data_IF_308731829071
#
_entry.id   IF_308731829071
#
_cell.length_a   1.000
_cell.length_b   1.000
_cell.length_c   1.000
_cell.angle_alpha   90.00
_cell.angle_beta   90.00
_cell.angle_gamma   90.00
#
_symmetry.space_group_name_H-M   'P 1'
#
loop_
_entity.id
_entity.type
_entity.pdbx_description
1 polymer ?
#
# COMPACT_ATOMS: atom_id res chain seq x y z
N UNK A 1 28.56 12.46 64.74
CA UNK A 1 29.29 11.94 64.35
C UNK A 1 30.45 12.69 63.42
N UNK A 2 31.28 12.34 63.23
CA UNK A 2 32.50 12.72 62.08
C UNK A 2 32.79 11.79 61.54
N UNK A 3 32.67 12.26 60.15
CA UNK A 3 32.98 11.35 58.86
C UNK A 3 34.71 11.35 58.96
N UNK A 4 35.05 10.12 59.07
CA UNK A 4 36.75 10.10 59.22
C UNK A 4 37.40 10.02 57.57
N UNK A 5 36.34 9.71 56.93
CA UNK A 5 37.56 9.32 55.39
C UNK A 5 36.65 9.22 53.89
N UNK A 6 36.55 9.67 52.95
CA UNK A 6 35.67 9.02 51.83
C UNK A 6 36.20 8.34 50.77
N UNK A 7 35.79 7.46 49.99
CA UNK A 7 36.91 7.03 48.79
C UNK A 7 35.85 6.93 47.62
N UNK A 8 36.37 7.31 46.61
CA UNK A 8 35.71 6.43 45.40
C UNK A 8 36.48 6.50 44.00
N UNK A 9 36.13 6.15 42.47
CA UNK A 9 36.36 5.72 41.57
C UNK A 9 35.67 6.37 40.39
N UNK A 10 36.51 6.91 39.25
CA UNK A 10 35.89 8.00 38.72
C UNK A 10 36.13 6.96 36.98
N UNK A 11 35.53 6.45 36.05
CA UNK A 11 35.30 5.71 35.05
C UNK A 11 34.79 6.67 34.23
N UNK A 12 35.23 7.40 32.98
CA UNK A 12 35.26 7.42 31.59
C UNK A 12 33.71 6.71 31.18
N UNK A 13 32.56 6.64 30.87
CA UNK A 13 31.56 5.56 30.36
C UNK A 13 31.07 6.42 28.99
N UNK A 14 31.51 7.74 28.33
CA UNK A 14 31.01 8.20 27.39
C UNK A 14 30.84 7.33 26.03
N UNK A 15 31.91 6.73 25.65
CA UNK A 15 31.86 6.00 25.00
C UNK A 15 30.95 4.92 24.61
N UNK A 16 31.19 4.05 26.14
CA UNK A 16 29.89 2.72 26.05
C UNK A 16 28.63 3.36 25.98
N UNK A 17 27.73 4.35 26.98
CA UNK A 17 26.80 5.35 26.85
C UNK A 17 26.20 5.73 25.59
N UNK A 18 27.13 6.09 24.64
CA UNK A 18 26.52 6.11 23.14
C UNK A 18 26.48 5.45 22.36
N UNK A 19 27.42 4.42 22.49
CA UNK A 19 27.44 2.71 22.24
C UNK A 19 25.73 1.55 22.31
N UNK A 20 25.60 2.38 23.56
CA UNK A 20 24.06 1.88 24.10
C UNK A 20 22.97 2.20 23.92
N UNK A 21 22.89 4.19 23.44
CA UNK A 21 22.17 5.01 23.05
C UNK A 21 21.60 4.72 21.47
N UNK A 22 23.02 4.64 20.61
CA UNK A 22 23.11 4.20 19.22
C UNK A 22 22.12 2.69 18.87
N UNK A 23 22.45 1.93 20.06
CA UNK A 23 22.11 0.37 19.94
C UNK A 23 20.57 0.58 20.27
N UNK A 24 20.21 1.15 21.27
CA UNK A 24 18.83 0.99 21.70
C UNK A 24 17.90 2.24 20.69
N UNK A 25 18.87 3.13 19.89
CA UNK A 25 17.71 4.10 18.93
C UNK A 25 17.43 3.17 17.77
N UNK A 26 18.69 2.02 17.33
CA UNK A 26 18.33 1.31 15.96
C UNK A 26 17.04 0.38 15.89
N UNK A 27 17.40 -0.84 17.53
CA UNK A 27 16.12 -0.98 18.23
C UNK A 27 14.89 -0.55 18.07
N UNK A 28 14.80 0.56 18.59
CA UNK A 28 13.32 0.96 18.19
C UNK A 28 13.22 1.60 16.96
N UNK A 29 13.98 1.74 15.96
CA UNK A 29 13.71 1.98 14.58
C UNK A 29 13.28 0.61 13.75
N UNK A 30 14.07 -0.51 14.23
CA UNK A 30 13.86 -1.87 13.70
C UNK A 30 12.19 -2.12 13.92
N UNK A 31 12.14 -2.10 15.32
CA UNK A 31 10.90 -2.01 15.94
C UNK A 31 9.64 -1.48 15.62
N UNK A 32 10.03 -0.08 14.85
CA UNK A 32 8.55 1.12 13.97
C UNK A 32 9.07 0.32 12.63
N UNK A 33 9.78 0.14 12.10
CA UNK A 33 10.09 -0.53 10.66
C UNK A 33 8.84 -2.11 10.56
N UNK A 34 9.64 -3.06 11.54
CA UNK A 34 8.26 -4.43 11.59
C UNK A 34 6.82 -3.98 11.58
N UNK A 35 6.60 -3.07 12.77
CA UNK A 35 5.65 -2.77 12.97
C UNK A 35 4.47 -2.16 11.78
N UNK A 36 5.34 -1.38 11.19
CA UNK A 36 4.78 -1.04 9.65
C UNK A 36 4.82 -1.80 8.83
N UNK A 37 5.57 -2.22 8.93
CA UNK A 37 5.51 -4.01 7.62
C UNK A 37 4.34 -4.66 7.89
N UNK A 38 4.11 -5.00 9.14
CA UNK A 38 3.27 -5.96 9.57
C UNK A 38 1.76 -5.80 9.54
N UNK A 39 1.31 -3.94 9.65
CA UNK A 39 0.17 -3.31 9.27
C UNK A 39 -0.07 -3.31 8.12
N UNK A 40 0.74 -2.92 7.11
CA UNK A 40 0.82 -3.05 5.56
C UNK A 40 0.47 -4.07 4.97
N UNK A 41 1.03 -5.35 5.67
CA UNK A 41 0.63 -6.56 5.07
C UNK A 41 -1.15 -7.43 5.66
N UNK A 42 -1.37 -6.94 6.96
CA UNK A 42 -2.46 -7.13 7.28
C UNK A 42 -3.54 -6.36 6.38
N UNK A 43 -3.32 -5.22 5.82
CA UNK A 43 -4.24 -4.23 5.31
C UNK A 43 -4.32 -4.70 3.95
N UNK A 44 -3.52 -5.08 2.89
CA UNK A 44 -3.37 -5.71 1.76
C UNK A 44 -4.41 -7.59 2.15
N UNK A 45 -3.93 -7.93 3.00
CA UNK A 45 -4.49 -9.38 3.13
C UNK A 45 -6.10 -8.86 3.26
N UNK A 46 -6.98 -8.13 4.02
CA UNK A 46 -8.20 -7.77 4.08
C UNK A 46 -8.82 -6.94 2.46
N UNK A 47 -7.77 -6.43 2.10
CA UNK A 47 -8.41 -5.71 0.81
C UNK A 47 -8.49 -6.88 -0.47
N UNK A 48 -7.24 -8.01 -0.23
CA UNK A 48 -7.48 -9.12 -1.08
C UNK A 48 -8.71 -9.86 -1.02
N UNK A 49 -8.77 -9.95 -0.02
CA UNK A 49 -10.21 -10.91 0.40
C UNK A 49 -11.66 -10.52 -0.19
N UNK A 50 -11.75 -9.75 -0.39
CA UNK A 50 -12.96 -8.42 -1.06
C UNK A 50 -13.42 -9.12 -2.67
N UNK A 51 -12.00 -8.61 -3.28
CA UNK A 51 -12.43 -9.27 -4.51
C UNK A 51 -12.18 -11.02 -4.61
N UNK A 52 -11.44 -11.39 -4.15
CA UNK A 52 -11.34 -12.69 -4.10
C UNK A 52 -12.61 -13.38 -4.00
N UNK A 53 -13.76 -12.99 -2.45
CA UNK A 53 -14.90 -13.40 -2.10
C UNK A 53 -15.82 -13.16 -3.39
N UNK A 54 -15.84 -11.99 -4.06
CA UNK A 54 -16.65 -11.70 -5.21
C UNK A 54 -16.32 -13.05 -6.66
N UNK A 55 -15.16 -12.85 -6.54
CA UNK A 55 -14.75 -13.88 -7.67
C UNK A 55 -15.58 -15.26 -7.43
N UNK A 56 -15.09 -15.66 -6.46
CA UNK A 56 -15.54 -17.47 -5.89
C UNK A 56 -17.02 -17.14 -6.12
N UNK A 57 -17.26 -16.21 -5.41
CA UNK A 57 -19.29 -15.76 -4.70
C UNK A 57 -19.94 -15.83 -6.30
N UNK A 58 -19.40 -14.84 -7.06
CA UNK A 58 -20.28 -15.00 -8.73
C UNK A 58 -20.07 -16.13 -9.58
N UNK A 59 -18.58 -16.70 -9.10
CA UNK A 59 -18.28 -17.82 -10.01
C UNK A 59 -19.29 -19.11 -9.52
N UNK A 60 -19.28 -19.33 -8.15
CA UNK A 60 -20.68 -20.14 -8.02
C UNK A 60 -22.13 -20.22 -8.17
N UNK A 61 -22.75 -18.64 -8.43
CA UNK A 61 -23.53 -18.22 -8.87
C UNK A 61 -23.96 -18.28 -10.79
N UNK A 62 -22.49 -18.45 -11.10
CA UNK A 62 -22.65 -18.49 -12.51
C UNK A 62 -22.80 -20.26 -12.60
N UNK A 63 -21.84 -21.07 -11.79
CA UNK A 63 -22.43 -22.45 -12.16
C UNK A 63 -24.05 -22.80 -11.71
N UNK A 64 -24.54 -22.53 -10.75
CA UNK A 64 -25.74 -23.04 -10.39
C UNK A 64 -27.02 -22.46 -11.58
N UNK A 65 -27.07 -20.86 -11.95
CA UNK A 65 -27.56 -20.63 -13.07
C UNK A 65 -27.67 -21.50 -14.34
N UNK A 66 -26.45 -21.88 -14.54
CA UNK A 66 -26.04 -22.71 -15.82
C UNK A 66 -26.68 -24.26 -15.59
N UNK A 67 -26.40 -24.46 -14.48
CA UNK A 67 -26.86 -26.00 -14.28
C UNK A 67 -28.16 -25.78 -14.14
N UNK A 68 -29.54 -25.09 -13.61
CA UNK A 68 -30.64 -24.42 -13.88
C UNK A 68 -31.47 -24.03 -15.20
N UNK A 69 -30.74 -23.94 -16.11
CA UNK A 69 -30.95 -23.48 -17.65
C UNK A 69 -31.15 -22.30 -17.21
N UNK A 70 -30.66 -21.09 -16.42
CA UNK A 70 -31.22 -20.00 -16.08
C UNK A 70 -30.45 -19.16 -16.99
N UNK A 71 -30.35 -18.34 -17.96
CA UNK A 71 -29.28 -17.44 -19.07
C UNK A 71 -29.34 -15.95 -18.20
N UNK A 72 -30.07 -15.43 -18.18
CA UNK A 72 -30.76 -13.81 -17.56
C UNK A 72 -29.94 -13.36 -17.15
N UNK A 73 -28.57 -13.74 -15.93
CA UNK A 73 -27.95 -12.88 -15.36
C UNK A 73 -26.53 -12.79 -15.22
N UNK A 74 -26.01 -14.13 -16.49
CA UNK A 74 -25.02 -14.79 -16.95
C UNK A 74 -23.37 -13.70 -16.86
N UNK A 75 -24.21 -12.51 -18.21
CA UNK A 75 -23.36 -12.17 -18.62
C UNK A 75 -22.83 -10.55 -17.40
N UNK A 76 -23.87 -10.28 -16.57
CA UNK A 76 -24.13 -9.44 -15.63
C UNK A 76 -23.01 -10.22 -14.12
N UNK A 77 -23.03 -11.39 -14.18
CA UNK A 77 -22.01 -12.49 -12.89
C UNK A 77 -20.73 -12.74 -13.57
N UNK A 78 -20.37 -12.67 -15.18
CA UNK A 78 -19.22 -12.68 -15.70
C UNK A 78 -18.41 -11.08 -15.75
N UNK A 79 -19.22 -10.21 -15.82
CA UNK A 79 -18.94 -8.91 -15.83
C UNK A 79 -18.35 -8.39 -14.15
N UNK A 80 -18.97 -8.92 -13.31
CA UNK A 80 -18.43 -8.90 -11.70
C UNK A 80 -17.77 -9.31 -11.45
N UNK A 81 -17.09 -11.05 -12.17
CA UNK A 81 -15.57 -11.44 -12.01
C UNK A 81 -14.33 -10.61 -12.52
N UNK A 82 -14.83 -10.32 -14.00
CA UNK A 82 -14.26 -9.83 -14.40
C UNK A 82 -13.27 -8.46 -13.50
N UNK A 83 -14.61 -7.41 -13.48
CA UNK A 83 -14.09 -6.54 -12.64
C UNK A 83 -13.36 -6.74 -11.50
N UNK A 84 -14.07 -7.71 -10.34
CA UNK A 84 -13.57 -8.30 -9.20
C UNK A 84 -11.69 -8.31 -9.84
N UNK A 85 -11.66 -9.59 -10.34
CA UNK A 85 -10.51 -9.86 -11.18
C UNK A 85 -9.14 -8.69 -11.11
N UNK A 86 -10.08 -7.84 -12.20
CA UNK A 86 -8.91 -6.74 -11.88
C UNK A 86 -8.83 -5.62 -11.13
N UNK A 87 -9.62 -5.56 -10.27
CA UNK A 87 -9.31 -5.08 -9.24
C UNK A 87 -8.05 -5.83 -8.02
N UNK A 88 -8.50 -7.19 -8.00
CA UNK A 88 -7.58 -7.57 -7.38
C UNK A 88 -6.18 -7.39 -8.23
N UNK A 89 -5.95 -7.51 -9.49
CA UNK A 89 -4.86 -7.41 -10.10
C UNK A 89 -3.73 -6.08 -9.96
N UNK A 90 -4.68 -4.92 -9.88
CA UNK A 90 -4.26 -3.67 -9.69
C UNK A 90 -3.91 -3.62 -8.15
N UNK A 91 -4.42 -4.32 -7.43
CA UNK A 91 -4.07 -4.60 -5.99
C UNK A 91 -2.20 -4.90 -6.01
N UNK A 92 -2.44 -5.84 -6.78
CA UNK A 92 -1.34 -7.43 -6.82
C UNK A 92 -0.07 -6.50 -7.12
N UNK A 93 -0.28 -5.36 -8.24
CA UNK A 93 0.63 -4.64 -9.18
C UNK A 93 1.35 -4.16 -8.28
N UNK A 94 0.12 -3.08 -7.53
CA UNK A 94 0.93 -1.89 -6.33
C UNK A 94 1.61 -2.64 -4.91
N UNK A 95 1.14 -3.38 -4.66
CA UNK A 95 2.45 -4.40 -3.58
C UNK A 95 3.46 -4.95 -4.54
N UNK A 96 4.06 -5.60 -5.50
CA UNK A 96 5.15 -5.56 -6.14
C UNK A 96 5.55 -4.33 -6.84
N UNK A 97 5.29 -3.04 -6.49
CA UNK A 97 5.80 -1.78 -7.04
C UNK A 97 6.22 -1.41 -5.55
N UNK A 98 5.85 -1.58 -4.69
CA UNK A 98 5.75 -1.06 -3.61
C UNK A 98 6.77 -1.59 -2.53
N UNK A 99 6.61 -3.17 -3.49
CA UNK A 99 7.49 -4.08 -2.52
C UNK A 99 9.36 -3.77 -3.59
N UNK A 100 9.30 -3.73 -4.68
CA UNK A 100 10.26 -2.58 -5.57
C UNK A 100 11.06 -1.41 -4.82
N UNK A 101 10.29 -0.66 -4.06
CA UNK A 101 10.64 0.45 -3.27
C UNK A 101 10.81 0.39 -2.24
N UNK A 102 11.18 -0.73 -1.84
CA UNK A 102 11.29 -0.58 -0.14
C UNK A 102 13.09 -1.38 -0.47
N UNK A 103 13.15 -2.16 -1.28
CA UNK A 103 14.49 -2.88 -1.88
C UNK A 103 15.31 -2.04 -2.32
N UNK A 104 15.00 -0.72 -3.12
CA UNK A 104 15.66 0.43 -3.96
C UNK A 104 16.00 -0.43 -5.58
N UNK A 105 15.23 -1.09 -5.89
CA UNK A 105 14.79 -1.77 -7.10
C UNK A 105 14.24 -0.73 -8.34
N UNK A 106 13.93 0.25 -7.53
CA UNK A 106 13.00 1.17 -8.50
C UNK A 106 14.08 1.93 -9.80
N UNK A 107 14.42 1.79 -10.24
CA UNK A 107 15.00 2.45 -11.74
C UNK A 107 14.39 3.31 -11.77
N UNK A 108 14.94 4.75 -11.37
CA UNK A 108 14.29 6.19 -12.35
C UNK A 108 14.94 6.77 -13.28
N UNK A 109 14.33 6.83 -14.69
CA UNK A 109 14.30 7.51 -15.66
C UNK A 109 14.61 8.71 -15.44
N UNK A 110 15.20 9.37 -15.40
CA UNK A 110 15.20 10.84 -15.63
C UNK A 110 14.94 11.11 -17.36
N UNK A 111 14.10 12.16 -17.11
CA UNK A 111 13.68 12.65 -18.82
C UNK A 111 12.92 13.64 -18.78
N UNK A 112 13.29 14.74 -19.86
CA UNK A 112 12.12 15.32 -20.33
C UNK A 112 10.77 15.22 -19.94
N UNK A 113 9.61 15.64 -19.56
CA UNK A 113 8.36 14.98 -19.38
C UNK A 113 7.33 16.70 -19.67
N UNK A 114 6.67 16.43 -20.62
CA UNK A 114 5.45 17.51 -20.82
C UNK A 114 4.11 17.31 -19.84
N UNK A 115 4.42 18.00 -18.72
CA UNK A 115 3.72 17.87 -17.65
C UNK A 115 2.18 18.33 -17.71
N UNK A 116 2.12 19.20 -19.02
CA UNK A 116 0.05 19.81 -19.65
C UNK A 116 -0.08 18.56 -20.15
N UNK A 117 0.87 17.82 -20.95
CA UNK A 117 0.05 16.84 -21.67
C UNK A 117 -0.65 15.33 -20.69
N UNK A 118 0.40 15.20 -19.13
CA UNK A 118 0.04 14.34 -18.33
C UNK A 118 -1.07 15.09 -17.66
N UNK A 119 -1.18 16.30 -17.53
CA UNK A 119 -2.37 16.10 -16.47
C UNK A 119 -3.59 15.95 -17.19
N UNK A 120 -3.65 16.67 -18.66
CA UNK A 120 -4.40 16.83 -19.56
C UNK A 120 -5.13 15.29 -20.07
N UNK A 121 -4.34 14.09 -19.74
CA UNK A 121 -4.49 12.86 -19.93
C UNK A 121 -4.80 12.60 -18.88
N UNK A 122 -4.92 12.65 -17.67
CA UNK A 122 -5.67 12.20 -16.04
C UNK A 122 -6.56 12.83 -16.12
N UNK A 123 -7.08 13.90 -16.57
CA UNK A 123 -8.14 15.02 -16.69
C UNK A 123 -9.54 14.62 -17.41
N UNK A 124 -9.19 13.78 -18.18
CA UNK A 124 -9.89 13.19 -19.30
C UNK A 124 -10.19 11.88 -19.27
N UNK A 125 -9.28 11.00 -18.62
CA UNK A 125 -9.30 9.84 -17.99
C UNK A 125 -10.69 9.65 -16.87
N UNK A 126 -10.31 10.96 -16.20
CA UNK A 126 -11.42 11.51 -14.66
C UNK A 126 -12.66 12.04 -15.13
N UNK A 127 -12.20 12.61 -16.05
CA UNK A 127 -13.93 13.28 -16.87
C UNK A 127 -15.20 12.13 -17.02
N UNK A 128 -15.03 11.10 -16.90
CA UNK A 128 -16.32 10.82 -17.41
C UNK A 128 -16.71 10.16 -15.93
N UNK A 129 -16.08 10.08 -14.60
CA UNK A 129 -16.18 9.89 -13.00
C UNK A 129 -17.45 11.32 -12.63
N UNK A 130 -16.14 12.18 -13.01
CA UNK A 130 -16.47 13.44 -12.78
C UNK A 130 -18.06 14.04 -13.35
N UNK A 131 -18.56 13.86 -14.46
CA UNK A 131 -20.10 14.41 -14.79
C UNK A 131 -20.84 13.50 -14.62
N UNK A 132 -20.60 12.24 -14.15
CA UNK A 132 -21.90 11.31 -13.32
C UNK A 132 -21.82 12.19 -11.78
N UNK A 133 -20.80 12.46 -11.23
CA UNK A 133 -21.17 13.18 -10.13
C UNK A 133 -21.06 14.51 -9.92
N UNK A 134 -21.34 15.25 -11.27
CA UNK A 134 -21.93 16.95 -11.50
C UNK A 134 -20.54 17.49 -10.71
N UNK A 135 -18.75 16.81 -11.09
CA UNK A 135 -18.04 17.71 -10.73
C UNK A 135 -17.04 17.89 -11.76
N UNK A 136 -16.45 19.13 -11.79
CA UNK A 136 -15.65 20.39 -12.48
C UNK A 136 -14.57 20.24 -12.31
N UNK A 137 -13.69 19.34 -13.31
CA UNK A 137 -12.05 19.52 -13.11
C UNK A 137 -11.76 19.92 -13.84
N UNK A 138 -10.81 21.28 -13.24
CA UNK A 138 -9.79 22.28 -13.30
C UNK A 138 -8.02 22.42 -13.36
N UNK A 139 -7.51 22.33 -14.46
CA UNK A 139 -6.25 22.77 -14.45
C UNK A 139 -5.45 24.08 -14.39
N UNK A 140 -5.10 24.91 -14.00
CA UNK A 140 -4.30 26.34 -13.97
C UNK A 140 -2.58 25.67 -14.15
N UNK A 141 -2.12 25.82 -15.18
CA UNK A 141 -0.96 25.06 -15.38
C UNK A 141 -0.18 26.42 -16.18
N UNK A 142 0.95 27.03 -15.34
CA UNK A 142 1.76 28.30 -16.01
C UNK A 142 2.83 28.21 -16.82
#
# INVERSE_FOLDING_TARGET
GNILYYEGTIEDITERKLAENNLRESEKRLTELNATKDKFFSIIAHDLRSPFNSIIGFGNLLLEQIQEKKYQDLEKYIQIILKSSNNAMDLLLNLLEWARSQTGGMEFKLAPVDITLIINEVAGQMDPIAQEKSITISSDLS
#
